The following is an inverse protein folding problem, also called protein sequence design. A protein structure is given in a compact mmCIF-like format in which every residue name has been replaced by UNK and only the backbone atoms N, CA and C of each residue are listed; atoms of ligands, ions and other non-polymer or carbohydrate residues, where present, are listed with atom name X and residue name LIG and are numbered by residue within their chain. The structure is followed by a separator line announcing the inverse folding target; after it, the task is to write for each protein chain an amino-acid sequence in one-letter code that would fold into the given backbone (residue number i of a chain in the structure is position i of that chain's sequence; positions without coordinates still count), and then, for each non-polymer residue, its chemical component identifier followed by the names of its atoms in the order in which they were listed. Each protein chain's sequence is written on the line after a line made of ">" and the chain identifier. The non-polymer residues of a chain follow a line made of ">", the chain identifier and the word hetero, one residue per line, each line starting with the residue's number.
data_IF_770850875976
#
_entry.id   IF_770850875976
#
_cell.length_a   1.000
_cell.length_b   1.000
_cell.length_c   1.000
_cell.angle_alpha   90.00
_cell.angle_beta   90.00
_cell.angle_gamma   90.00
#
_symmetry.space_group_name_H-M   'P 1'
#
loop_
_entity.id
_entity.type
_entity.pdbx_description
1 polymer ?
#
# COMPACT_ATOMS: atom_id res chain seq x y z
N UNK A 1 4.74 -2.34 -0.49
CA UNK A 1 6.30 -1.85 -1.08
C UNK A 1 7.56 -2.90 -0.06
N UNK A 2 8.47 -3.08 -0.55
CA UNK A 2 9.83 -3.70 0.31
C UNK A 2 10.42 -3.01 0.32
N UNK A 3 10.93 -2.25 1.89
CA UNK A 3 12.30 -1.69 2.30
C UNK A 3 12.90 -1.99 2.89
N UNK A 4 14.25 -1.37 2.48
CA UNK A 4 15.63 -1.94 3.58
C UNK A 4 16.04 -1.10 4.44
N UNK A 5 15.63 -1.13 5.71
CA UNK A 5 16.03 -0.23 6.65
C UNK A 5 17.95 -0.46 6.86
N UNK A 6 18.67 0.47 6.86
CA UNK A 6 20.04 0.35 6.82
C UNK A 6 20.65 1.19 8.52
N UNK A 7 21.33 0.95 9.34
CA UNK A 7 21.50 1.69 10.15
C UNK A 7 23.27 1.78 10.65
N UNK A 8 23.58 2.47 11.04
CA UNK A 8 25.51 2.84 11.36
C UNK A 8 25.61 3.05 13.13
N UNK A 9 26.17 3.47 13.70
CA UNK A 9 26.29 3.78 15.20
C UNK A 9 25.33 3.00 16.20
N UNK A 10 24.92 3.11 17.04
CA UNK A 10 24.56 2.84 17.74
C UNK A 10 24.31 1.12 17.97
N UNK A 11 24.73 0.04 18.80
CA UNK A 11 23.78 -1.25 18.67
C UNK A 11 22.73 -1.84 18.45
N UNK A 12 21.22 -0.99 19.41
CA UNK A 12 20.12 -0.75 19.64
C UNK A 12 20.10 -0.68 18.19
N UNK A 13 20.57 0.22 16.89
CA UNK A 13 19.76 0.74 15.95
C UNK A 13 20.04 -0.34 14.56
N UNK A 14 21.53 -1.08 14.84
CA UNK A 14 22.20 -1.66 13.97
C UNK A 14 21.41 -3.19 14.19
N UNK A 15 20.62 -3.30 15.15
CA UNK A 15 19.97 -4.44 15.63
C UNK A 15 18.40 -4.60 14.99
N UNK A 16 18.35 -2.87 14.42
CA UNK A 16 16.51 -3.08 13.57
C UNK A 16 17.00 -2.63 12.60
N UNK A 17 18.21 -3.18 12.03
CA UNK A 17 18.74 -3.06 10.40
C UNK A 17 17.81 -4.46 9.74
N UNK A 18 17.24 -4.46 8.59
CA UNK A 18 17.12 -5.39 7.82
C UNK A 18 15.73 -4.90 6.68
N UNK A 19 14.91 -6.18 6.15
CA UNK A 19 14.10 -5.84 4.65
C UNK A 19 12.87 -5.85 5.72
N UNK A 20 11.86 -4.84 5.19
CA UNK A 20 10.71 -4.91 5.74
C UNK A 20 9.70 -5.16 4.61
N UNK A 21 8.60 -4.81 4.57
CA UNK A 21 7.18 -5.00 4.29
C UNK A 21 6.58 -3.39 4.42
N UNK A 22 6.51 -2.73 3.73
CA UNK A 22 6.19 -1.55 4.30
C UNK A 22 4.83 -1.39 2.84
N UNK A 23 4.01 -1.48 3.37
CA UNK A 23 2.36 -0.77 2.82
C UNK A 23 1.31 -0.74 3.54
N UNK A 24 0.63 0.16 3.49
CA UNK A 24 -0.74 0.57 3.83
C UNK A 24 -1.31 -0.61 4.27
N UNK A 25 -1.73 -0.72 5.82
CA UNK A 25 -2.84 -1.90 6.36
C UNK A 25 -3.84 -2.00 5.45
N UNK A 26 -4.48 -3.21 5.58
CA UNK A 26 -5.85 -3.30 5.00
C UNK A 26 -5.65 -4.25 3.64
N UNK A 27 -7.12 -4.24 3.10
CA UNK A 27 -6.60 -5.21 1.84
C UNK A 27 -7.74 -4.05 0.77
N UNK A 28 -7.67 -4.22 -0.49
CA UNK A 28 -8.58 -3.47 -1.46
C UNK A 28 -8.53 -4.40 -2.54
N UNK A 29 -9.74 -4.54 -3.13
CA UNK A 29 -9.79 -4.87 -4.95
C UNK A 29 -9.16 -3.74 -5.93
N UNK A 30 -8.82 -3.74 -6.79
CA UNK A 30 -8.61 -3.07 -7.71
C UNK A 30 -9.80 -1.91 -8.24
N UNK A 31 -10.83 -2.68 -7.89
CA UNK A 31 -12.59 -2.09 -8.46
C UNK A 31 -12.64 -0.78 -7.22
N UNK A 32 -12.44 -1.55 -5.60
CA UNK A 32 -12.40 -0.66 -4.47
C UNK A 32 -11.64 0.22 -3.94
N UNK A 33 -10.72 0.28 -4.67
CA UNK A 33 -9.50 1.45 -4.84
C UNK A 33 -9.35 2.43 -5.93
N UNK A 34 -9.87 1.71 -7.11
CA UNK A 34 -10.58 2.93 -8.40
C UNK A 34 -11.57 4.06 -7.50
N UNK A 35 -12.84 2.65 -6.84
CA UNK A 35 -13.73 3.45 -6.67
C UNK A 35 -13.52 5.05 -5.43
N UNK A 36 -12.68 4.32 -4.67
CA UNK A 36 -12.33 5.08 -3.72
C UNK A 36 -11.34 6.76 -3.92
N UNK A 37 -10.74 6.63 -4.91
CA UNK A 37 -9.90 7.77 -5.73
C UNK A 37 -11.24 8.50 -6.72
N UNK A 38 -12.07 8.16 -7.50
CA UNK A 38 -13.23 9.09 -8.31
C UNK A 38 -14.07 9.48 -7.18
N UNK A 39 -14.64 8.70 -6.57
CA UNK A 39 -15.69 8.74 -5.80
C UNK A 39 -17.06 7.99 -6.23
N UNK A 40 -17.88 8.10 -5.45
CA UNK A 40 -19.11 7.04 -5.71
C UNK A 40 -20.17 7.44 -6.42
N UNK A 41 -20.16 8.94 -6.49
CA UNK A 41 -20.88 9.89 -7.45
C UNK A 41 -20.13 10.61 -9.09
N UNK A 42 -19.33 10.14 -9.03
CA UNK A 42 -18.31 9.88 -10.31
C UNK A 42 -18.71 9.69 -11.28
N UNK A 43 -18.19 10.44 -12.55
CA UNK A 43 -18.37 10.38 -14.08
C UNK A 43 -16.58 9.96 -14.60
N UNK A 44 -16.15 9.50 -14.91
CA UNK A 44 -16.67 7.62 -15.36
C UNK A 44 -17.33 6.72 -14.11
N UNK A 45 -18.11 6.25 -14.41
CA UNK A 45 -18.69 5.45 -13.49
C UNK A 45 -17.95 4.15 -13.48
N UNK A 46 -17.44 3.92 -12.14
CA UNK A 46 -16.61 2.21 -12.48
C UNK A 46 -17.07 1.15 -12.27
N UNK A 47 -17.11 0.27 -13.25
CA UNK A 47 -17.94 -0.94 -13.29
C UNK A 47 -16.41 -2.18 -13.27
N UNK A 48 -17.23 -3.01 -12.50
CA UNK A 48 -15.90 -4.38 -12.14
C UNK A 48 -16.04 -5.01 -13.28
N UNK A 49 -14.56 -5.66 -13.28
CA UNK A 49 -14.88 -6.49 -14.27
C UNK A 49 -14.18 -8.13 -14.07
N UNK A 50 -14.01 -8.71 -14.46
CA UNK A 50 -13.27 -9.90 -13.55
C UNK A 50 -11.89 -10.15 -14.24
N UNK A 51 -10.64 -10.70 -13.64
CA UNK A 51 -9.34 -10.79 -13.68
C UNK A 51 -9.43 -11.15 -15.55
N UNK A 52 -10.25 -12.29 -15.42
CA UNK A 52 -10.05 -12.58 -16.88
C UNK A 52 -10.26 -11.79 -18.31
N UNK A 53 -11.10 -11.25 -18.23
CA UNK A 53 -11.65 -9.80 -18.79
C UNK A 53 -10.75 -8.95 -19.50
N UNK A 54 -9.61 -9.07 -18.43
CA UNK A 54 -8.44 -8.08 -18.81
C UNK A 54 -7.22 -8.38 -18.49
N UNK A 55 -6.90 -8.79 -20.20
CA UNK A 55 -6.07 -9.64 -20.64
C UNK A 55 -4.37 -8.92 -20.32
N UNK A 56 -3.46 -8.85 -19.48
CA UNK A 56 -2.37 -8.54 -19.85
C UNK A 56 -1.78 -8.84 -19.80
N UNK A 57 -0.03 -8.49 -20.74
CA UNK A 57 1.02 -8.94 -20.70
C UNK A 57 1.31 -9.79 -19.78
N UNK A 58 1.50 -9.34 -18.41
CA UNK A 58 2.07 -10.36 -17.66
C UNK A 58 1.04 -10.77 -16.87
N UNK A 59 1.09 -11.83 -16.23
CA UNK A 59 0.30 -12.61 -15.03
C UNK A 59 0.08 -12.43 -13.69
N UNK A 60 -0.67 -11.46 -13.38
CA UNK A 60 -0.63 -10.44 -12.10
C UNK A 60 -1.11 -11.73 -11.29
N UNK A 61 -0.45 -12.21 -9.83
CA UNK A 61 -1.02 -12.93 -8.65
C UNK A 61 -2.37 -12.25 -8.20
N UNK A 62 -3.07 -13.20 -7.72
CA UNK A 62 -4.20 -13.22 -7.39
C UNK A 62 -4.70 -12.02 -5.95
N UNK A 63 -3.59 -12.29 -5.12
CA UNK A 63 -3.40 -11.85 -3.73
C UNK A 63 -1.86 -11.60 -4.21
N UNK A 64 -2.01 -9.76 -3.66
CA UNK A 64 -0.62 -9.08 -3.80
C UNK A 64 -0.29 -8.50 -2.46
N UNK A 65 -0.99 -8.69 -1.27
CA UNK A 65 -1.06 -8.15 0.05
C UNK A 65 0.59 -8.57 0.70
N UNK A 66 0.66 -7.83 1.46
CA UNK A 66 2.48 -8.18 1.83
C UNK A 66 1.84 -7.71 3.42
N UNK A 67 2.65 -8.39 4.43
CA UNK A 67 2.82 -8.56 5.62
C UNK A 67 3.59 -7.93 6.53
N UNK A 68 3.21 -6.61 6.94
CA UNK A 68 3.71 -5.61 7.64
C UNK A 68 4.13 -6.00 9.56
N UNK A 69 3.91 -7.24 9.67
CA UNK A 69 3.75 -7.37 11.31
C UNK A 69 5.29 -7.41 11.81
N UNK A 70 6.54 -7.63 10.87
CA UNK A 70 7.97 -7.47 11.08
C UNK A 70 8.16 -5.75 11.45
N UNK A 71 7.53 -5.11 10.79
CA UNK A 71 7.77 -3.56 10.83
C UNK A 71 7.62 -3.52 12.09
N UNK A 72 6.32 -3.29 12.35
CA UNK A 72 5.05 -3.50 13.59
C UNK A 72 5.82 -3.65 14.79
N UNK A 73 6.34 -4.81 14.52
CA UNK A 73 7.07 -5.65 15.93
C UNK A 73 8.27 -4.92 16.45
N UNK A 74 8.84 -4.46 15.25
CA UNK A 74 10.24 -3.95 15.25
C UNK A 74 10.66 -2.22 16.03
N UNK A 75 9.28 -1.63 15.16
CA UNK A 75 9.45 -0.16 15.38
C UNK A 75 8.52 0.27 16.51
N UNK A 76 7.60 -0.47 16.95
CA UNK A 76 6.55 -0.54 17.71
C UNK A 76 5.20 0.42 17.35
N UNK A 77 4.84 0.78 16.03
CA UNK A 77 4.02 1.29 15.42
C UNK A 77 3.75 0.57 14.36
N UNK A 78 2.20 0.87 13.82
CA UNK A 78 1.36 0.22 12.88
C UNK A 78 1.35 1.54 11.61
N UNK A 79 1.47 0.84 10.35
CA UNK A 79 1.39 1.27 8.93
C UNK A 79 -0.25 2.25 8.89
N UNK A 80 -0.46 2.89 8.54
CA UNK A 80 -1.91 3.52 8.20
C UNK A 80 -2.99 2.80 7.18
N UNK A 81 -3.83 2.53 7.53
CA UNK A 81 -4.89 1.77 7.20
C UNK A 81 -4.83 3.06 5.22
N UNK A 82 -5.01 1.88 4.06
CA UNK A 82 -4.97 2.42 3.29
C UNK A 82 -5.77 3.40 2.68
N UNK A 83 -7.21 3.63 3.27
CA UNK A 83 -8.07 4.66 3.00
C UNK A 83 -7.33 5.96 3.61
N UNK A 84 -6.95 5.74 4.71
CA UNK A 84 -6.37 7.27 5.38
C UNK A 84 -4.98 7.51 4.26
N UNK A 85 -4.03 6.54 4.51
CA UNK A 85 -3.31 6.92 3.25
C UNK A 85 -3.60 7.52 2.11
N UNK A 86 -4.73 6.96 1.22
CA UNK A 86 -4.87 7.61 -0.27
C UNK A 86 -6.02 9.31 0.30
N UNK A 87 -6.53 9.17 1.22
CA UNK A 87 -7.06 10.61 1.84
C UNK A 87 -5.90 11.39 1.76
N UNK A 88 -4.59 11.13 2.63
CA UNK A 88 -3.30 11.93 2.96
C UNK A 88 -3.16 12.16 1.25
N UNK A 89 -2.70 11.30 0.70
CA UNK A 89 -2.12 11.69 -0.54
C UNK A 89 -3.35 12.57 -1.61
N UNK A 90 -4.64 12.01 -1.69
CA UNK A 90 -5.34 13.26 -2.46
C UNK A 90 -5.68 14.06 -1.71
N UNK A 91 -5.62 14.65 -0.84
CA UNK A 91 -5.28 16.53 -0.23
C UNK A 91 -3.63 16.96 -0.04
N UNK A 92 -2.79 16.08 -0.42
CA UNK A 92 -1.26 16.92 -0.44
C UNK A 92 -1.64 17.69 -1.46
N UNK A 93 -1.04 18.77 -1.18
CA UNK A 93 -0.73 20.05 -2.18
C UNK A 93 0.41 19.74 -3.35
N UNK A 94 -0.70 19.59 -4.32
CA UNK A 94 0.22 19.54 -5.47
C UNK A 94 1.93 20.58 -6.02
N UNK A 95 2.73 20.28 -5.56
CA UNK A 95 4.13 20.85 -5.74
C UNK A 95 3.84 21.11 -7.02
N UNK A 96 3.64 22.24 -7.68
CA UNK A 96 3.54 23.19 -9.13
C UNK A 96 4.79 22.70 -9.79
#
# INVERSE_FOLDING_TARGET
>A
ATARVVAVGLPAAVARAGLYHMSSTGTATWHEFARAIVGDVATPRVVPIASADYRTAARRPAYGVLATAKFERTFGFGLPDWRDALGRCLNSPTVS
#
